data_IF_189459292353
#
_entry.id   IF_189459292353
#
_cell.length_a   1.000
_cell.length_b   1.000
_cell.length_c   1.000
_cell.angle_alpha   90.00
_cell.angle_beta   90.00
_cell.angle_gamma   90.00
#
_symmetry.space_group_name_H-M   'P 1'
#
loop_
_entity.id
_entity.type
_entity.pdbx_description
1 polymer ?
#
# COMPACT_ATOMS: atom_id res chain seq x y z
N UNK A 1 -24.42 8.14 0.08
CA UNK A 1 -22.82 7.13 0.83
C UNK A 1 -22.05 7.48 -0.27
N UNK A 2 -20.66 7.32 0.04
CA UNK A 2 -19.73 7.58 -0.90
C UNK A 2 -19.04 5.56 -1.18
N UNK A 3 -19.17 5.88 -2.13
CA UNK A 3 -18.52 4.52 -3.04
C UNK A 3 -16.76 4.36 -3.42
N UNK A 4 -16.35 3.05 -3.42
CA UNK A 4 -15.12 3.21 -3.94
C UNK A 4 -15.15 1.82 -4.27
N UNK A 5 -14.20 1.78 -5.75
CA UNK A 5 -13.81 0.70 -6.56
C UNK A 5 -13.22 -0.49 -6.23
N UNK A 6 -12.06 0.25 -4.80
CA UNK A 6 -11.71 -0.48 -3.60
C UNK A 6 -11.10 -0.12 -2.56
N UNK A 7 -10.76 -1.08 -1.41
CA UNK A 7 -10.33 -0.47 -0.40
C UNK A 7 -8.96 -0.97 -0.02
N UNK A 8 -8.08 -0.79 0.11
CA UNK A 8 -6.83 -1.08 0.57
C UNK A 8 -6.99 -0.60 2.11
N UNK A 9 -7.09 -1.50 3.18
CA UNK A 9 -6.30 -2.11 4.29
C UNK A 9 -4.48 -1.48 4.90
N UNK A 10 -4.54 -0.77 5.20
CA UNK A 10 -2.42 -0.59 5.75
C UNK A 10 -2.42 -0.21 4.07
N UNK A 11 -1.42 1.30 4.63
CA UNK A 11 -0.44 1.87 4.12
C UNK A 11 0.94 1.60 4.07
N UNK A 12 1.55 0.12 4.57
CA UNK A 12 2.43 -0.09 4.63
C UNK A 12 3.00 0.01 2.63
N UNK A 13 4.51 -0.86 2.75
CA UNK A 13 5.29 -0.96 1.65
C UNK A 13 4.32 -1.81 0.38
N UNK A 14 3.56 -3.25 1.01
CA UNK A 14 2.72 -3.56 0.17
C UNK A 14 1.18 -2.86 -0.33
N UNK A 15 0.13 -2.27 1.31
CA UNK A 15 -0.83 -1.72 0.49
C UNK A 15 -0.24 -0.72 -0.28
N UNK A 16 0.18 0.11 -0.63
CA UNK A 16 0.48 1.07 -1.19
C UNK A 16 1.49 1.25 -2.85
N UNK A 17 2.03 -0.05 -2.80
CA UNK A 17 1.97 -1.07 -3.98
C UNK A 17 1.15 -1.14 -4.47
N UNK A 18 0.50 -2.05 -3.98
CA UNK A 18 -1.23 -2.28 -4.90
C UNK A 18 -1.69 -1.07 -5.12
N UNK A 19 -2.02 0.19 -4.24
CA UNK A 19 -2.73 1.31 -4.43
C UNK A 19 -2.38 2.11 -5.85
N UNK A 20 -0.88 1.78 -5.74
CA UNK A 20 -0.22 2.62 -6.92
C UNK A 20 -0.22 1.57 -7.97
N UNK A 21 0.08 0.46 -8.29
CA UNK A 21 -0.81 -0.53 -9.26
C UNK A 21 -1.61 -0.29 -9.78
N UNK A 22 -2.34 -0.25 -9.13
CA UNK A 22 -3.90 0.06 -9.44
C UNK A 22 -4.49 1.05 -9.98
N UNK A 23 -3.90 2.41 -9.62
CA UNK A 23 -4.33 3.47 -9.92
C UNK A 23 -3.39 3.68 -11.52
N UNK A 24 -2.50 2.94 -11.63
CA UNK A 24 -1.11 3.47 -12.98
C UNK A 24 -2.08 2.55 -14.23
N UNK A 25 -2.39 1.05 -13.60
CA UNK A 25 -3.51 0.43 -14.87
C UNK A 25 -4.75 1.29 -15.09
N UNK A 26 -5.63 1.64 -13.83
CA UNK A 26 -6.77 2.65 -14.38
C UNK A 26 -6.93 3.49 -13.67
N UNK A 27 -6.53 4.72 -14.15
CA UNK A 27 -6.50 6.03 -12.85
C UNK A 27 -7.79 6.64 -12.59
N UNK A 28 -8.64 6.22 -13.12
CA UNK A 28 -10.42 6.30 -13.00
C UNK A 28 -11.07 5.98 -11.52
N UNK A 29 -10.39 4.63 -11.67
CA UNK A 29 -11.17 3.94 -10.03
C UNK A 29 -10.62 5.02 -9.16
N UNK A 30 -11.94 4.83 -7.93
CA UNK A 30 -11.43 5.61 -6.95
C UNK A 30 -10.85 3.95 -5.63
N UNK A 31 -9.92 4.69 -5.35
CA UNK A 31 -9.34 3.55 -4.20
C UNK A 31 -9.42 4.31 -2.98
N UNK A 32 -9.39 3.84 -1.70
CA UNK A 32 -9.26 4.32 -0.82
C UNK A 32 -8.58 3.31 -0.10
N UNK A 33 -7.53 4.04 0.35
CA UNK A 33 -6.23 3.69 1.66
C UNK A 33 -6.32 3.94 2.76
N UNK A 34 -6.89 2.94 3.91
CA UNK A 34 -6.95 3.57 5.42
C UNK A 34 -5.53 1.99 5.87
N UNK A 35 -5.19 3.43 6.73
CA UNK A 35 -4.49 3.00 8.08
C UNK A 35 -4.30 3.60 8.94
N UNK A 36 -4.29 2.44 10.73
CA UNK A 36 -4.30 2.54 11.65
C UNK A 36 -3.27 3.91 12.51
N UNK A 37 -1.83 4.04 11.57
CA UNK A 37 -1.21 5.30 12.08
C UNK A 37 -1.62 5.98 11.40
N UNK A 38 -0.76 7.34 11.75
CA UNK A 38 -0.84 8.90 11.42
C UNK A 38 -0.02 8.81 9.68
N UNK A 39 0.68 7.77 9.58
CA UNK A 39 1.35 8.36 8.55
C UNK A 39 1.48 6.95 7.97
N UNK A 40 1.81 6.64 6.45
CA UNK A 40 2.28 5.88 5.73
C UNK A 40 3.68 4.88 6.00
N UNK A 41 3.57 3.92 6.24
CA UNK A 41 4.97 3.07 6.37
C UNK A 41 5.22 3.27 7.58
N UNK A 42 4.73 3.87 9.08
CA UNK A 42 4.74 3.99 10.23
C UNK A 42 5.00 2.40 10.61
N UNK A 43 4.15 1.66 10.12
CA UNK A 43 4.52 -0.26 10.63
C UNK A 43 5.49 -0.86 10.53
N UNK A 44 5.22 -2.14 9.82
CA UNK A 44 6.66 -2.64 10.07
C UNK A 44 7.30 -2.71 8.45
N UNK A 45 7.59 -1.58 7.80
CA UNK A 45 7.42 -1.05 7.02
C UNK A 45 8.87 -0.21 6.98
N UNK A 46 8.89 1.05 8.48
CA UNK A 46 9.72 1.76 8.55
C UNK A 46 10.90 0.90 9.39
N UNK A 47 10.42 -0.28 9.74
CA UNK A 47 11.25 -1.04 10.73
C UNK A 47 12.02 -2.20 10.22
N UNK A 48 12.21 -2.16 8.65
CA UNK A 48 12.63 -3.03 7.69
C UNK A 48 14.63 -2.41 7.70
N UNK A 49 14.87 -3.38 7.65
CA UNK A 49 16.56 -2.96 7.18
C UNK A 49 16.83 -2.22 5.66
N UNK A 50 15.55 -2.22 4.95
CA UNK A 50 15.26 -2.18 4.05
C UNK A 50 16.35 -2.66 2.57
N UNK A 51 17.27 -3.71 3.00
CA UNK A 51 17.77 -4.77 2.28
C UNK A 51 17.10 -5.75 1.41
N UNK A 52 17.56 -5.93 -0.17
CA UNK A 52 16.61 -7.13 -0.58
C UNK A 52 17.96 -8.08 -1.00
N UNK A 53 17.57 -9.23 -1.47
CA UNK A 53 18.38 -10.02 -1.64
C UNK A 53 17.49 -11.37 -2.99
N UNK A 54 18.44 -11.68 -3.46
CA UNK A 54 17.57 -12.50 -4.93
C UNK A 54 18.12 -14.53 -4.43
N UNK A 55 18.37 -14.50 -3.53
CA UNK A 55 19.49 -16.15 -2.80
C UNK A 55 18.35 -16.49 -1.92
N UNK A 56 17.77 -17.51 -2.54
CA UNK A 56 16.54 -17.84 -1.48
C UNK A 56 16.96 -19.66 -1.79
N UNK A 57 16.67 -20.40 -0.68
CA UNK A 57 16.72 -21.68 -0.35
C UNK A 57 15.23 -22.47 -0.54
#
# INVERSE_FOLDING_TARGET
MTEYDAVIVGAGVIGLSTAYHIKRQNPNLRILVVDKFNAAGQGSTAKSISAFRCLFS
#
